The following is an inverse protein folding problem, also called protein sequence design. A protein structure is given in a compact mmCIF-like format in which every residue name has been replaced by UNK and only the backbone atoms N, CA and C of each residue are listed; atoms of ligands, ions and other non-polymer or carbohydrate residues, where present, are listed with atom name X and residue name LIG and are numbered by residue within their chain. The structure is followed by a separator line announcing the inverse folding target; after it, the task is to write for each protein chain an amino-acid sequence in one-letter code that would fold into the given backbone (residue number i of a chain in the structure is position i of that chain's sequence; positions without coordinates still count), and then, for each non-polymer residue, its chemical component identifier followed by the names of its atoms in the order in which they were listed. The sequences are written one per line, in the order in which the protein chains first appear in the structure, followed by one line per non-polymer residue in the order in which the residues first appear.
data_IF_770793627004
#
_entry.id   IF_770793627004
#
_cell.length_a   1.000
_cell.length_b   1.000
_cell.length_c   1.000
_cell.angle_alpha   90.00
_cell.angle_beta   90.00
_cell.angle_gamma   90.00
#
_symmetry.space_group_name_H-M   'P 1'
#
loop_
_entity.id
_entity.type
_entity.pdbx_description
1 polymer ?
#
# COMPACT_ATOMS: atom_id res chain seq x y z
N UNK A 1 26.59 34.76 -26.86
CA UNK A 1 27.68 35.22 -26.09
C UNK A 1 28.04 33.95 -24.85
N UNK A 2 29.40 34.58 -24.42
CA UNK A 2 29.48 32.85 -23.46
C UNK A 2 29.66 33.11 -22.69
N UNK A 3 28.71 32.88 -21.88
CA UNK A 3 28.17 33.35 -20.23
C UNK A 3 29.08 32.08 -19.62
N UNK A 4 30.38 32.69 -18.92
CA UNK A 4 31.09 31.99 -17.86
C UNK A 4 30.42 32.22 -16.56
N UNK A 5 30.22 30.84 -15.94
CA UNK A 5 29.40 30.92 -14.66
C UNK A 5 30.67 30.63 -13.46
N UNK A 6 31.11 31.40 -12.63
CA UNK A 6 32.03 31.72 -11.52
C UNK A 6 31.18 31.14 -10.45
N UNK A 7 31.34 29.83 -9.50
CA UNK A 7 31.11 28.96 -8.78
C UNK A 7 32.04 29.55 -7.41
N UNK A 8 31.05 29.75 -6.17
CA UNK A 8 31.64 30.12 -5.26
C UNK A 8 30.81 29.47 -3.79
N UNK A 9 31.54 28.89 -3.33
CA UNK A 9 31.18 27.72 -2.49
C UNK A 9 30.82 28.65 -1.12
N UNK A 10 30.11 28.73 -0.35
CA UNK A 10 30.09 28.66 1.20
C UNK A 10 30.48 27.87 1.89
N UNK A 11 31.18 27.86 2.91
CA UNK A 11 31.28 26.76 4.28
C UNK A 11 30.72 25.77 4.33
N UNK A 12 29.23 25.79 4.26
CA UNK A 12 27.87 24.85 4.68
C UNK A 12 27.98 24.33 3.52
N UNK A 13 28.11 24.51 2.09
CA UNK A 13 27.24 24.17 1.00
C UNK A 13 29.15 23.28 0.22
N UNK A 14 30.21 23.45 0.92
CA UNK A 14 31.54 22.61 1.02
C UNK A 14 31.32 21.78 1.56
N UNK A 15 30.95 21.75 2.82
CA UNK A 15 30.88 20.39 3.79
C UNK A 15 29.74 19.55 3.46
N UNK A 16 28.81 19.99 2.60
CA UNK A 16 27.86 19.28 2.44
C UNK A 16 28.25 18.82 1.32
N UNK A 17 28.79 19.22 0.06
CA UNK A 17 29.49 18.38 -1.15
C UNK A 17 30.62 17.36 -1.19
N UNK A 18 31.24 18.04 -0.10
CA UNK A 18 32.40 16.80 0.78
C UNK A 18 31.41 15.46 1.40
N UNK A 19 30.60 15.62 1.98
CA UNK A 19 29.76 14.43 2.33
C UNK A 19 29.02 13.88 1.39
N UNK A 20 28.51 14.58 0.39
CA UNK A 20 28.23 13.59 -0.65
C UNK A 20 29.18 12.61 -1.05
N UNK A 21 30.35 13.47 -1.29
CA UNK A 21 31.69 12.41 -2.30
C UNK A 21 32.01 11.19 -0.93
N UNK A 22 32.16 11.70 0.20
CA UNK A 22 32.58 10.75 0.98
C UNK A 22 31.45 9.89 1.05
N UNK A 23 30.09 9.57 1.09
CA UNK A 23 28.95 8.52 1.00
C UNK A 23 29.06 7.74 0.36
N UNK A 24 29.60 6.81 0.34
CA UNK A 24 29.47 5.45 -1.05
C UNK A 24 28.15 5.35 -1.38
N UNK A 25 27.05 5.70 -0.91
CA UNK A 25 25.97 5.19 -1.11
C UNK A 25 24.79 6.02 -2.46
N UNK A 26 25.58 7.06 -2.83
CA UNK A 26 25.37 8.03 -3.60
C UNK A 26 24.83 7.98 -5.06
N UNK A 27 24.10 8.75 -5.56
CA UNK A 27 24.27 8.33 -7.29
C UNK A 27 25.26 9.23 -7.71
N UNK A 28 25.49 7.63 -8.87
CA UNK A 28 27.15 8.54 -9.67
C UNK A 28 26.91 9.85 -9.90
N UNK A 29 25.85 10.70 -10.70
CA UNK A 29 25.62 11.01 -11.62
C UNK A 29 25.40 12.83 -10.44
N UNK A 30 25.52 12.31 -8.86
CA UNK A 30 25.01 13.15 -7.72
C UNK A 30 26.45 13.27 -7.53
N UNK A 31 27.39 12.25 -7.24
CA UNK A 31 28.83 12.33 -6.71
C UNK A 31 29.59 13.35 -8.09
N UNK A 32 29.61 13.30 -9.63
CA UNK A 32 30.08 13.53 -10.16
C UNK A 32 30.08 15.75 -10.36
N UNK A 33 28.48 15.52 -9.98
CA UNK A 33 28.07 17.07 -9.89
C UNK A 33 29.08 17.57 -8.40
N UNK A 34 28.65 16.63 -7.67
CA UNK A 34 29.57 17.69 -6.78
C UNK A 34 31.03 17.88 -6.50
N UNK A 35 31.95 16.98 -7.03
CA UNK A 35 32.76 16.99 -7.58
C UNK A 35 33.50 18.22 -8.67
N UNK A 36 32.65 18.72 -9.64
CA UNK A 36 32.74 19.30 -10.01
C UNK A 36 32.77 21.07 -9.64
N UNK A 37 31.28 20.83 -8.59
CA UNK A 37 30.88 22.20 -8.21
C UNK A 37 32.93 22.38 -6.93
N UNK A 38 32.91 21.18 -6.39
CA UNK A 38 33.98 21.77 -5.60
C UNK A 38 35.29 22.04 -6.59
N UNK A 39 35.89 21.40 -7.28
CA UNK A 39 36.75 21.76 -8.41
C UNK A 39 36.33 22.78 -9.21
N UNK A 40 35.83 23.50 -9.02
CA UNK A 40 34.95 25.22 -9.56
C UNK A 40 35.75 25.88 -8.59
N UNK A 41 34.86 25.77 -7.24
CA UNK A 41 35.24 26.43 -6.16
C UNK A 41 36.55 26.81 -6.17
N UNK A 42 37.36 25.84 -6.37
CA UNK A 42 38.86 25.50 -6.12
C UNK A 42 39.73 26.09 -6.96
N UNK A 43 38.92 26.68 -7.85
CA UNK A 43 39.26 27.40 -9.06
C UNK A 43 39.84 27.06 -10.59
N UNK A 44 39.80 25.42 -10.37
CA UNK A 44 40.30 24.60 -11.22
C UNK A 44 39.64 25.12 -12.52
N UNK A 45 40.57 24.92 -13.95
CA UNK A 45 40.14 25.00 -14.88
C UNK A 45 38.90 24.03 -15.90
N UNK A 46 37.96 24.49 -16.52
CA UNK A 46 37.03 23.30 -16.93
C UNK A 46 37.81 22.35 -17.59
N UNK A 47 38.70 22.50 -18.72
CA UNK A 47 39.64 21.34 -18.93
C UNK A 47 40.03 20.35 -17.82
N UNK A 48 40.98 20.92 -16.81
CA UNK A 48 41.18 20.02 -15.88
C UNK A 48 40.21 19.38 -15.27
N UNK A 49 39.00 19.53 -14.99
CA UNK A 49 37.82 19.17 -14.24
C UNK A 49 36.99 18.12 -15.11
N UNK A 50 37.17 18.35 -16.39
CA UNK A 50 36.47 17.70 -17.62
C UNK A 50 37.76 15.91 -17.41
N UNK A 51 38.98 16.44 -17.20
CA UNK A 51 39.43 14.95 -17.05
C UNK A 51 39.32 14.52 -16.13
N UNK A 52 39.21 15.19 -14.88
CA UNK A 52 39.50 14.67 -13.59
C UNK A 52 38.45 13.79 -13.13
N UNK A 53 36.96 14.59 -13.44
CA UNK A 53 35.56 14.03 -12.95
C UNK A 53 34.98 12.77 -14.51
N UNK A 54 36.20 12.74 -15.42
CA UNK A 54 35.50 12.42 -17.07
C UNK A 54 34.18 12.56 -16.61
N UNK A 55 33.88 13.87 -17.50
CA UNK A 55 32.87 14.34 -17.91
C UNK A 55 32.58 15.24 -18.83
N UNK A 56 31.80 15.67 -20.12
CA UNK A 56 31.94 16.17 -20.87
C UNK A 56 32.23 17.77 -20.47
N UNK A 57 32.54 18.80 -21.25
CA UNK A 57 32.65 20.41 -20.71
C UNK A 57 31.19 20.46 -20.61
N UNK A 58 29.89 20.25 -21.49
CA UNK A 58 28.45 20.91 -21.67
C UNK A 58 28.13 20.12 -20.25
N UNK A 59 29.02 19.00 -19.32
CA UNK A 59 28.02 18.63 -18.27
C UNK A 59 28.76 19.98 -16.92
N UNK A 60 29.78 20.20 -17.22
CA UNK A 60 30.65 20.82 -16.48
C UNK A 60 29.70 22.76 -16.09
N UNK A 61 29.65 22.86 -17.35
CA UNK A 61 28.71 24.53 -17.88
C UNK A 61 27.31 23.95 -17.41
N UNK A 62 26.63 23.22 -17.43
CA UNK A 62 24.98 23.06 -17.07
C UNK A 62 25.17 22.91 -15.47
N UNK A 63 25.90 22.40 -14.98
CA UNK A 63 26.03 22.12 -13.55
C UNK A 63 26.40 23.38 -12.58
N UNK A 64 27.23 24.20 -13.50
CA UNK A 64 27.79 25.68 -13.19
C UNK A 64 26.63 26.59 -13.04
N UNK A 65 25.96 26.21 -14.13
CA UNK A 65 24.86 27.42 -14.74
C UNK A 65 23.91 27.25 -13.15
N UNK A 66 23.60 25.43 -13.09
CA UNK A 66 22.04 25.34 -12.44
C UNK A 66 22.45 25.83 -10.98
N UNK A 67 23.69 25.88 -10.60
CA UNK A 67 24.75 26.23 -9.12
C UNK A 67 24.16 27.66 -9.14
N UNK A 68 24.62 28.76 -10.40
CA UNK A 68 24.77 29.96 -10.06
C UNK A 68 23.30 30.57 -10.38
N UNK A 69 22.40 29.91 -11.45
CA UNK A 69 20.85 30.72 -11.64
C UNK A 69 20.04 30.31 -10.44
N UNK A 70 20.31 29.19 -9.56
CA UNK A 70 19.47 28.09 -9.02
C UNK A 70 19.97 28.30 -7.53
N UNK A 71 19.92 26.76 -6.68
CA UNK A 71 20.18 26.44 -5.41
C UNK A 71 21.50 25.21 -5.78
N UNK A 72 21.67 24.96 -4.68
CA UNK A 72 23.04 23.88 -4.63
C UNK A 72 21.98 22.37 -4.83
N UNK A 73 20.81 22.42 -4.51
CA UNK A 73 20.04 21.58 -4.73
C UNK A 73 19.79 21.27 -6.31
N UNK A 74 19.06 22.46 -6.58
CA UNK A 74 19.20 22.10 -8.24
C UNK A 74 20.15 21.69 -9.06
N UNK A 75 21.49 22.07 -8.85
CA UNK A 75 22.59 21.66 -9.19
C UNK A 75 23.03 19.81 -9.19
N UNK A 76 22.77 19.23 -7.68
CA UNK A 76 23.26 18.10 -7.65
C UNK A 76 21.76 17.32 -7.59
N UNK A 77 20.69 17.92 -8.01
CA UNK A 77 19.20 16.64 -8.13
C UNK A 77 18.93 17.19 -9.81
N UNK A 78 18.24 16.05 -10.18
CA UNK A 78 17.78 15.79 -11.54
C UNK A 78 15.81 16.55 -11.51
N UNK A 79 15.29 17.70 -12.31
CA UNK A 79 14.17 17.93 -11.76
C UNK A 79 13.19 16.91 -12.26
N UNK A 80 12.02 16.87 -11.50
CA UNK A 80 11.23 15.97 -11.68
C UNK A 80 10.77 15.86 -12.69
N UNK A 81 11.04 14.63 -13.88
CA UNK A 81 10.41 14.70 -15.18
C UNK A 81 9.24 14.14 -14.81
N UNK A 82 8.52 15.21 -16.05
CA UNK A 82 6.77 14.75 -15.85
C UNK A 82 6.76 13.54 -16.70
N UNK A 83 6.11 12.33 -15.73
CA UNK A 83 6.34 11.15 -16.50
C UNK A 83 5.20 10.82 -17.32
N UNK A 84 4.49 9.70 -17.37
CA UNK A 84 3.92 9.65 -18.86
C UNK A 84 2.51 9.96 -18.44
N UNK A 85 2.04 10.61 -19.16
CA UNK A 85 0.56 11.30 -18.91
C UNK A 85 -0.23 9.75 -18.37
N UNK A 86 -1.36 10.17 -17.42
CA UNK A 86 -2.37 9.01 -17.13
C UNK A 86 -2.99 8.75 -18.11
N UNK A 87 -3.12 7.28 -18.14
CA UNK A 87 -4.44 6.78 -19.57
C UNK A 87 -5.52 7.28 -18.98
N UNK A 88 -6.19 7.16 -18.00
CA UNK A 88 -7.53 7.43 -17.44
C UNK A 88 -7.55 8.57 -16.84
N UNK A 89 -8.57 9.13 -17.06
CA UNK A 89 -8.85 10.92 -16.53
C UNK A 89 -9.74 10.68 -15.22
N UNK A 90 -10.25 11.69 -14.56
CA UNK A 90 -10.30 11.37 -13.26
C UNK A 90 -11.53 10.72 -13.16
N UNK A 91 -12.53 11.10 -14.39
CA UNK A 91 -13.90 10.40 -14.55
C UNK A 91 -14.28 9.73 -14.61
N UNK A 92 -13.22 8.79 -15.27
CA UNK A 92 -12.73 7.20 -15.55
C UNK A 92 -12.41 6.34 -14.86
N UNK A 93 -11.63 6.96 -13.50
CA UNK A 93 -11.08 6.61 -12.40
C UNK A 93 -12.09 6.25 -11.68
N UNK A 94 -13.38 7.49 -11.46
CA UNK A 94 -14.49 7.46 -10.45
C UNK A 94 -15.55 6.39 -11.14
N UNK A 95 -15.63 6.59 -12.79
CA UNK A 95 -16.03 5.14 -13.15
C UNK A 95 -15.99 3.46 -12.85
N UNK A 96 -14.51 3.41 -12.65
CA UNK A 96 -13.64 2.51 -12.65
C UNK A 96 -13.99 2.43 -10.73
N UNK A 97 -14.35 3.04 -10.03
CA UNK A 97 -14.35 2.75 -8.47
C UNK A 97 -15.84 2.05 -8.42
N UNK A 98 -17.01 2.97 -9.40
CA UNK A 98 -18.05 2.68 -9.08
C UNK A 98 -18.44 1.27 -9.53
N UNK A 99 -17.91 0.91 -10.72
CA UNK A 99 -18.10 -0.47 -11.28
C UNK A 99 -17.60 -1.27 -10.27
N UNK A 100 -16.42 -1.50 -9.77
CA UNK A 100 -15.51 -2.18 -8.67
C UNK A 100 -16.29 -2.17 -7.46
N UNK A 101 -17.05 -1.27 -6.97
CA UNK A 101 -18.41 -1.71 -5.88
C UNK A 101 -19.39 -2.58 -6.13
N UNK A 102 -19.31 -2.37 -7.39
CA UNK A 102 -21.52 -2.80 -8.36
C UNK A 102 -21.03 -4.59 -7.90
N UNK A 103 -22.37 -5.35 -8.10
CA UNK A 103 -22.00 -6.28 -8.67
C UNK A 103 -21.41 -6.86 -10.20
N UNK A 104 -20.72 -8.01 -9.82
CA UNK A 104 -20.23 -8.26 -10.45
C UNK A 104 -21.26 -9.13 -11.85
N UNK A 105 -20.75 -9.59 -12.95
CA UNK A 105 -21.81 -9.97 -13.77
C UNK A 105 -21.84 -11.08 -13.48
N UNK A 106 -23.31 -11.52 -14.61
CA UNK A 106 -24.21 -12.72 -14.25
C UNK A 106 -23.12 -13.78 -14.02
N UNK A 107 -22.99 -15.04 -13.65
CA UNK A 107 -22.35 -16.32 -13.48
C UNK A 107 -20.85 -15.49 -12.68
N UNK A 108 -20.56 -14.39 -12.36
CA UNK A 108 -19.19 -14.16 -11.36
C UNK A 108 -19.78 -13.88 -10.08
N UNK A 109 -18.72 -14.58 -8.88
CA UNK A 109 -18.75 -14.39 -7.55
C UNK A 109 -18.34 -12.65 -7.63
N UNK A 110 -17.67 -12.72 -8.28
CA UNK A 110 -16.38 -11.51 -8.16
C UNK A 110 -15.49 -10.76 -9.14
N UNK A 111 -15.50 -9.56 -9.35
CA UNK A 111 -14.92 -8.45 -9.99
C UNK A 111 -13.49 -9.15 -10.37
N UNK A 112 -12.69 -9.49 -11.57
CA UNK A 112 -11.35 -9.76 -11.92
C UNK A 112 -10.76 -8.46 -12.01
N UNK A 113 -9.67 -8.28 -12.26
CA UNK A 113 -8.76 -7.07 -12.85
C UNK A 113 -9.25 -7.15 -14.56
N UNK A 114 -8.99 -8.36 -15.00
CA UNK A 114 -9.58 -8.56 -16.73
C UNK A 114 -10.99 -8.06 -16.87
N UNK A 115 -12.16 -8.61 -15.88
CA UNK A 115 -13.37 -8.39 -15.68
C UNK A 115 -13.21 -6.65 -15.94
N UNK A 116 -13.05 -5.91 -14.86
CA UNK A 116 -13.17 -4.50 -14.61
C UNK A 116 -12.12 -3.73 -15.99
N UNK A 117 -11.02 -4.39 -16.24
CA UNK A 117 -10.70 -3.89 -17.18
C UNK A 117 -11.54 -3.85 -18.69
N UNK A 118 -12.00 -4.89 -18.97
CA UNK A 118 -13.09 -5.12 -19.86
C UNK A 118 -14.73 -4.25 -19.72
N UNK A 119 -15.14 -4.33 -18.58
CA UNK A 119 -15.93 -3.35 -18.46
C UNK A 119 -15.86 -1.92 -18.16
N UNK A 120 -14.57 -1.30 -17.71
CA UNK A 120 -14.34 0.07 -18.15
C UNK A 120 -13.93 0.16 -19.49
N UNK A 121 -13.72 -0.65 -20.19
CA UNK A 121 -13.04 -0.66 -21.73
C UNK A 121 -14.83 -0.41 -22.89
N UNK A 122 -15.69 -1.33 -21.98
CA UNK A 122 -16.72 -0.73 -22.67
C UNK A 122 -17.36 0.16 -22.63
N UNK A 123 -17.35 0.86 -21.00
CA UNK A 123 -17.99 2.31 -20.56
C UNK A 123 -17.20 3.43 -21.69
N UNK A 124 -16.19 3.01 -21.99
CA UNK A 124 -15.06 4.23 -22.16
C UNK A 124 -14.33 4.42 -23.68
N UNK A 125 -13.99 5.37 -24.26
CA UNK A 125 -13.47 5.42 -25.43
C UNK A 125 -11.79 4.84 -25.95
N UNK A 126 -11.38 4.09 -24.40
CA UNK A 126 -10.11 3.39 -24.71
C UNK A 126 -9.69 2.62 -25.64
N UNK A 127 -9.17 2.37 -26.52
CA UNK A 127 -8.75 1.04 -27.06
C UNK A 127 -8.19 -0.30 -26.71
N UNK A 128 -7.47 0.52 -25.41
CA UNK A 128 -6.58 -1.07 -24.65
C UNK A 128 -6.76 -0.62 -23.32
N UNK A 129 -7.36 -1.08 -21.89
CA UNK A 129 -6.68 -0.82 -20.56
C UNK A 129 -6.22 -2.10 -20.05
N UNK A 130 -4.94 -1.95 -19.54
CA UNK A 130 -4.47 -2.92 -18.89
C UNK A 130 -4.67 -3.26 -17.35
N UNK A 131 -4.73 -4.26 -17.50
CA UNK A 131 -4.95 -4.74 -15.84
C UNK A 131 -4.23 -4.19 -14.53
N UNK A 132 -3.06 -3.79 -14.86
CA UNK A 132 -2.06 -3.25 -13.92
C UNK A 132 -2.53 -2.05 -13.86
N UNK A 133 -3.03 -1.34 -15.07
CA UNK A 133 -3.63 0.21 -14.49
C UNK A 133 -4.72 0.12 -13.49
N UNK A 134 -5.68 -1.20 -13.55
CA UNK A 134 -7.13 -1.02 -13.21
C UNK A 134 -6.34 -1.21 -11.65
N UNK A 135 -5.83 -2.39 -11.66
CA UNK A 135 -4.67 -2.43 -10.13
C UNK A 135 -4.28 -1.54 -9.14
N UNK A 136 -3.16 -1.03 -10.23
CA UNK A 136 -2.48 0.76 -10.12
C UNK A 136 -3.59 2.01 -9.29
N UNK A 137 -4.68 1.89 -9.91
CA UNK A 137 -5.67 2.68 -9.44
C UNK A 137 -6.53 2.57 -8.39
N UNK A 138 -7.06 1.22 -8.45
CA UNK A 138 -7.51 0.46 -6.80
C UNK A 138 -6.84 1.05 -5.79
N UNK A 139 -5.37 0.10 -5.91
CA UNK A 139 -4.10 0.55 -4.95
C UNK A 139 -4.29 1.81 -4.48
N UNK A 140 -4.42 2.57 -5.39
CA UNK A 140 -4.14 4.60 -5.07
C UNK A 140 -5.26 4.97 -4.04
N UNK A 141 -6.31 4.14 -4.55
CA UNK A 141 -7.72 5.06 -4.26
C UNK A 141 -7.93 3.69 -2.79
N UNK A 142 -6.62 2.82 -1.49
CA UNK A 142 -7.24 2.13 -0.87
C UNK A 142 -8.31 1.46 -1.04
N UNK A 143 -9.09 0.89 -2.26
CA UNK A 143 -10.03 0.47 -2.52
C UNK A 143 -9.68 -1.40 -2.24
N UNK A 144 -10.59 -1.94 -1.66
CA UNK A 144 -10.05 -3.63 -1.60
C UNK A 144 -11.63 -4.11 -2.08
N UNK A 145 -12.75 -4.11 -3.21
CA UNK A 145 -13.64 -4.47 -3.16
C UNK A 145 -14.35 -6.08 -2.64
N UNK A 146 -13.06 -6.36 -2.75
CA UNK A 146 -13.24 -8.27 -2.29
C UNK A 146 -12.88 -8.68 -1.09
N UNK A 147 -13.03 -7.42 -0.48
CA UNK A 147 -12.61 -7.47 1.13
C UNK A 147 -14.35 -7.78 1.93
N UNK A 148 -14.70 -8.19 2.75
CA UNK A 148 -16.13 -7.67 3.31
C UNK A 148 -15.24 -7.93 4.86
N UNK A 149 -15.64 -6.78 5.89
CA UNK A 149 -16.04 -6.74 7.18
C UNK A 149 -17.27 -7.27 7.27
N UNK A 150 -17.70 -7.93 8.35
CA UNK A 150 -18.81 -8.15 9.01
C UNK A 150 -18.98 -7.01 10.02
N UNK A 151 -19.94 -6.58 10.08
CA UNK A 151 -20.44 -4.88 10.79
C UNK A 151 -21.64 -5.41 11.12
N UNK A 152 -21.98 -5.74 12.42
CA UNK A 152 -23.09 -5.36 13.59
C UNK A 152 -22.42 -4.49 14.41
N UNK A 153 -22.39 -3.40 14.47
CA UNK A 153 -22.03 -2.11 15.56
C UNK A 153 -23.70 -1.75 15.47
N UNK A 154 -24.42 -1.91 16.91
CA UNK A 154 -25.69 -1.00 16.48
C UNK A 154 -25.27 0.06 16.91
N UNK A 155 -26.40 1.22 16.60
CA UNK A 155 -26.04 2.93 16.90
C UNK A 155 -25.50 2.91 18.38
N UNK A 156 -24.41 3.52 18.74
CA UNK A 156 -24.14 3.55 20.27
C UNK A 156 -25.15 4.77 20.64
N UNK A 157 -26.48 4.41 20.54
CA UNK A 157 -26.94 6.04 21.37
C UNK A 157 -27.23 5.85 23.17
N UNK A 158 -27.98 6.79 23.68
CA UNK A 158 -27.97 7.02 24.73
C UNK A 158 -28.73 5.45 25.58
N UNK A 159 -29.68 5.03 24.98
CA UNK A 159 -30.30 3.74 25.57
C UNK A 159 -29.13 2.41 25.77
N UNK A 160 -28.54 2.51 24.55
CA UNK A 160 -27.33 1.45 24.42
C UNK A 160 -26.77 1.66 25.17
N UNK A 161 -25.96 2.96 25.73
CA UNK A 161 -24.96 3.16 26.72
C UNK A 161 -26.12 2.33 28.25
N UNK A 162 -26.84 3.26 28.42
CA UNK A 162 -27.55 2.49 29.93
C UNK A 162 -27.89 1.44 29.73
N UNK A 163 -28.11 0.41 28.95
CA UNK A 163 -28.02 -0.95 29.12
C UNK A 163 -26.99 -1.49 28.67
N UNK A 164 -26.00 -1.34 28.65
CA UNK A 164 -24.78 -1.84 28.93
C UNK A 164 -23.89 -1.58 29.91
N UNK A 165 -24.53 -0.47 30.61
CA UNK A 165 -24.11 0.09 31.81
C UNK A 165 -24.86 -0.80 33.11
N UNK A 166 -26.28 -0.87 32.76
CA UNK A 166 -27.07 -2.24 33.84
C UNK A 166 -26.34 -3.55 33.76
N UNK A 167 -26.00 -3.60 32.34
CA UNK A 167 -25.15 -4.74 32.61
C UNK A 167 -23.60 -5.76 33.16
N UNK A 168 -22.81 -3.85 32.66
CA UNK A 168 -21.59 -3.90 33.48
C UNK A 168 -21.84 -4.23 35.33
N UNK A 169 -22.96 -3.25 35.68
CA UNK A 169 -22.81 -3.36 37.35
C UNK A 169 -23.67 -4.56 37.68
N UNK A 170 -24.04 -5.09 37.09
CA UNK A 170 -24.80 -6.09 37.45
C UNK A 170 -23.32 -7.65 37.57
N UNK A 171 -22.51 -7.06 36.71
CA UNK A 171 -21.29 -7.63 36.76
C UNK A 171 -20.20 -7.74 37.88
N UNK A 172 -20.35 -5.97 38.19
CA UNK A 172 -19.89 -5.51 39.50
C UNK A 172 -19.96 -5.78 40.64
N UNK A 173 -21.21 -6.09 41.04
CA UNK A 173 -22.14 -6.70 42.48
C UNK A 173 -20.78 -7.97 42.81
N UNK A 174 -20.87 -7.67 44.22
CA UNK A 174 -19.82 -9.07 44.84
C UNK A 174 -20.27 -10.16 44.94
N UNK A 175 -19.90 -11.45 44.45
CA UNK A 175 -20.51 -12.66 44.62
C UNK A 175 -21.29 -13.43 45.74
N UNK A 176 -22.85 -13.08 45.58
CA UNK A 176 -24.00 -13.83 46.30
C UNK A 176 -24.44 -15.21 46.22
N UNK A 177 -24.06 -16.24 46.74
CA UNK A 177 -24.65 -17.70 46.76
C UNK A 177 -25.63 -17.48 46.90
N UNK A 178 -26.54 -17.11 47.41
CA UNK A 178 -28.08 -17.18 47.13
C UNK A 178 -28.47 -16.56 46.67
N UNK A 179 -28.05 -15.68 45.16
CA UNK A 179 -28.15 -15.19 44.21
C UNK A 179 -26.89 -15.13 43.13
N UNK A 180 -27.03 -16.03 42.33
CA UNK A 180 -26.04 -16.53 41.66
C UNK A 180 -26.09 -15.53 40.39
N UNK A 181 -24.85 -15.04 39.92
CA UNK A 181 -25.14 -14.37 37.93
C UNK A 181 -24.56 -15.42 37.05
N UNK A 182 -25.77 -16.21 36.25
CA UNK A 182 -25.65 -16.86 35.52
C UNK A 182 -25.68 -16.62 33.76
N UNK A 183 -24.32 -16.93 32.98
CA UNK A 183 -24.54 -16.40 31.93
C UNK A 183 -25.08 -17.51 30.99
N UNK A 184 -26.24 -17.18 30.14
CA UNK A 184 -27.02 -18.39 29.11
C UNK A 184 -26.49 -17.76 28.12
N UNK A 185 -26.46 -18.98 27.35
CA UNK A 185 -26.38 -18.89 25.35
C UNK A 185 -26.50 -19.66 24.97
N UNK A 186 -26.92 -19.67 23.70
CA UNK A 186 -27.44 -20.72 22.83
C UNK A 186 -26.60 -20.70 21.31
N UNK A 187 -25.97 -21.80 21.45
CA UNK A 187 -25.34 -22.12 19.51
C UNK A 187 -25.92 -23.23 18.65
N UNK A 188 -26.39 -22.94 17.75
CA UNK A 188 -27.42 -23.44 16.57
C UNK A 188 -25.73 -24.42 16.20
N UNK A 189 -26.00 -25.64 16.21
CA UNK A 189 -25.05 -26.78 15.73
C UNK A 189 -25.40 -27.58 14.68
N UNK A 190 -24.73 -27.79 13.86
CA UNK A 190 -25.01 -28.81 12.59
C UNK A 190 -24.65 -30.33 13.29
N UNK A 191 -25.39 -31.24 12.84
CA UNK A 191 -25.37 -32.32 13.22
C UNK A 191 -24.83 -33.66 12.50
N UNK A 192 -23.30 -33.64 12.31
CA UNK A 192 -22.97 -34.10 11.25
C UNK A 192 -22.31 -35.67 11.54
N UNK A 193 -22.17 -36.35 10.59
CA UNK A 193 -22.18 -37.74 10.80
C UNK A 193 -21.23 -37.90 9.64
N UNK A 194 -19.80 -39.05 9.74
CA UNK A 194 -19.17 -39.18 9.09
C UNK A 194 -19.98 -40.26 7.87
N UNK A 195 -19.95 -40.35 6.66
CA UNK A 195 -20.27 -41.31 5.92
C UNK A 195 -20.04 -42.83 5.70
N UNK A 196 -18.57 -42.64 6.24
CA UNK A 196 -17.42 -43.67 6.09
C UNK A 196 -16.77 -43.62 7.41
N UNK A 197 -16.36 -44.78 7.88
CA UNK A 197 -15.91 -45.25 8.70
C UNK A 197 -14.01 -44.35 8.81
N UNK A 198 -13.84 -43.37 9.54
CA UNK A 198 -12.72 -43.32 9.71
C UNK A 198 -11.41 -44.65 9.74
N UNK A 199 -10.21 -44.54 8.85
CA UNK A 199 -9.20 -45.44 9.42
C UNK A 199 -8.37 -44.80 10.42
N UNK A 200 -7.70 -45.65 11.19
CA UNK A 200 -6.84 -45.41 12.48
C UNK A 200 -5.35 -45.49 12.03
N UNK A 201 -5.00 -44.19 12.60
CA UNK A 201 -3.30 -43.76 12.46
C UNK A 201 -2.94 -45.38 12.41
N UNK A 202 -1.66 -45.77 11.82
CA UNK A 202 -0.05 -46.66 11.98
C UNK A 202 0.82 -45.76 11.71
N UNK A 203 1.90 -46.68 12.35
CA UNK A 203 3.65 -45.57 11.70
C UNK A 203 3.64 -45.38 10.69
N UNK A 204 3.52 -44.37 10.30
CA UNK A 204 4.13 -43.73 9.62
C UNK A 204 2.50 -43.19 8.38
N UNK A 205 1.25 -43.06 9.17
CA UNK A 205 0.44 -42.69 8.52
C UNK A 205 -0.32 -42.27 9.47
N UNK A 206 -1.23 -40.84 9.54
CA UNK A 206 -2.39 -40.41 10.19
C UNK A 206 -3.56 -41.02 10.20
N UNK A 207 -3.86 -40.54 11.35
CA UNK A 207 -5.60 -41.06 10.97
C UNK A 207 -6.23 -41.01 9.63
N UNK A 208 -7.15 -40.77 8.79
CA UNK A 208 -7.96 -40.63 7.90
C UNK A 208 -9.29 -40.00 8.20
N UNK A 209 -9.82 -39.15 7.98
CA UNK A 209 -11.62 -38.79 7.93
C UNK A 209 -11.78 -38.79 6.73
N UNK A 210 -12.91 -38.92 5.99
CA UNK A 210 -13.73 -38.95 5.20
C UNK A 210 -14.20 -37.11 4.74
N UNK A 211 -14.04 -36.94 3.26
CA UNK A 211 -14.80 -35.33 3.59
C UNK A 211 -15.77 -35.25 2.99
N UNK A 212 -16.68 -36.37 2.67
CA UNK A 212 -18.12 -36.13 3.00
C UNK A 212 -18.93 -36.94 3.72
N UNK A 213 -19.76 -35.97 4.32
CA UNK A 213 -20.62 -36.13 5.36
C UNK A 213 -22.06 -36.56 5.46
N UNK A 214 -22.57 -36.32 6.18
CA UNK A 214 -24.25 -37.19 6.51
C UNK A 214 -24.83 -35.82 7.25
N UNK A 215 -25.60 -34.87 6.75
CA UNK A 215 -26.06 -33.72 7.84
C UNK A 215 -27.42 -34.33 8.31
N UNK A 216 -27.22 -34.54 9.67
CA UNK A 216 -28.31 -35.48 10.94
C UNK A 216 -29.46 -34.07 11.29
N UNK A 217 -29.34 -33.02 10.20
CA UNK A 217 -29.89 -31.52 11.25
C UNK A 217 -29.44 -30.55 11.80
N UNK A 218 -29.97 -30.11 12.88
CA UNK A 218 -29.46 -29.40 13.44
C UNK A 218 -30.26 -29.13 14.99
N UNK A 219 -29.40 -29.19 16.23
CA UNK A 219 -29.70 -28.58 17.41
C UNK A 219 -29.14 -27.78 17.76
N UNK A 220 -29.54 -26.59 19.07
CA UNK A 220 -29.39 -25.80 19.95
C UNK A 220 -28.78 -26.54 20.65
N UNK A 221 -27.73 -26.14 21.16
CA UNK A 221 -26.50 -25.96 22.01
C UNK A 221 -26.55 -25.19 23.31
N UNK A 222 -27.30 -25.30 24.57
CA UNK A 222 -27.78 -24.41 25.31
C UNK A 222 -26.64 -24.53 26.71
N UNK A 223 -25.61 -23.38 26.93
CA UNK A 223 -24.41 -23.31 27.95
C UNK A 223 -24.85 -22.53 29.08
N UNK A 224 -24.69 -22.61 30.06
CA UNK A 224 -24.68 -22.18 31.50
C UNK A 224 -23.44 -22.16 32.31
N UNK A 225 -23.41 -20.54 32.29
CA UNK A 225 -21.63 -20.46 33.21
C UNK A 225 -21.82 -20.23 34.67
#
# INVERSE_FOLDING_TARGET
MNIRYVVELTEAEREELRAVVAKGSQLARKVKRAQILLAADAGSIDEEIARNVVVGTSTIYRTKRRFVEGALADALHDRQRPGARRKLSGKEEALLVATACSKPPAGRARWTLELLAGEVLRLTEHKQLSDETVRRRLHEKDIKPWQKKMWCVPAIDGEYVARMEDVLDLYAEEPEPARPVVCFDESPTQLIAEKRLPLPASPGKRERYDYEYKRNGTANLFVFL
#
